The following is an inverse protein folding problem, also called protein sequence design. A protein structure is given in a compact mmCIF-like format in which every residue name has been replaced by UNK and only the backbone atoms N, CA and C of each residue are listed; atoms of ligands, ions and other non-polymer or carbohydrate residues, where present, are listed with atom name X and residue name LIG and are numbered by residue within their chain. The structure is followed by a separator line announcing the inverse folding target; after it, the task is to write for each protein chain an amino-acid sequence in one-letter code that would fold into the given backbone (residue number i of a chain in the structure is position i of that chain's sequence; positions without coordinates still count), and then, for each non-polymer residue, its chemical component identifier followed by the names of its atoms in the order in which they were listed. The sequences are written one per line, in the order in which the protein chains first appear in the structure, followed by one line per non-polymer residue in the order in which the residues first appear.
data_IF_554432193984
#
_entry.id   IF_554432193984
#
_cell.length_a   1.000
_cell.length_b   1.000
_cell.length_c   1.000
_cell.angle_alpha   90.00
_cell.angle_beta   90.00
_cell.angle_gamma   90.00
#
_symmetry.space_group_name_H-M   'P 1'
#
loop_
_entity.id
_entity.type
_entity.pdbx_description
1 polymer ?
#
# COMPACT_ATOMS: atom_id res chain seq x y z
N UNK A 1 27.92 26.28 -43.62
CA UNK A 1 29.20 26.10 -42.63
C UNK A 1 28.79 25.42 -41.50
N UNK A 2 27.46 25.28 -40.54
CA UNK A 2 27.42 24.86 -39.73
C UNK A 2 27.64 22.95 -39.56
N UNK A 3 27.37 22.17 -40.60
CA UNK A 3 27.29 21.10 -40.96
C UNK A 3 29.04 20.70 -41.01
N UNK A 4 30.13 21.04 -41.18
CA UNK A 4 31.58 21.20 -41.39
C UNK A 4 31.96 21.31 -39.79
N UNK A 5 31.81 21.90 -39.27
CA UNK A 5 32.38 22.12 -37.87
C UNK A 5 31.41 21.36 -36.60
N UNK A 6 30.49 20.38 -37.16
CA UNK A 6 30.05 19.05 -36.23
C UNK A 6 30.54 18.05 -36.66
N UNK A 7 31.20 18.01 -37.64
CA UNK A 7 31.73 17.01 -38.71
C UNK A 7 33.12 16.67 -38.07
N UNK A 8 33.88 18.33 -38.01
CA UNK A 8 35.07 18.14 -37.26
C UNK A 8 35.15 18.01 -36.05
N UNK A 9 34.02 18.61 -34.99
CA UNK A 9 34.39 18.39 -33.57
C UNK A 9 34.04 16.25 -33.31
N UNK A 10 33.43 15.73 -34.37
CA UNK A 10 33.29 14.35 -33.99
C UNK A 10 34.57 13.78 -33.99
N UNK A 11 35.46 13.80 -35.33
CA UNK A 11 36.42 13.53 -35.79
C UNK A 11 37.39 13.83 -34.94
N UNK A 12 37.21 14.80 -34.39
CA UNK A 12 38.60 15.34 -33.24
C UNK A 12 38.44 14.69 -31.96
N UNK A 13 37.07 13.90 -31.60
CA UNK A 13 36.97 13.34 -30.49
C UNK A 13 37.03 11.65 -30.72
N UNK A 14 37.32 11.21 -32.00
CA UNK A 14 37.31 9.33 -32.04
C UNK A 14 39.02 9.44 -32.58
N UNK A 15 39.32 10.64 -32.91
CA UNK A 15 41.49 10.55 -33.24
C UNK A 15 41.90 10.37 -32.29
N UNK A 16 41.66 11.41 -30.95
CA UNK A 16 42.43 11.65 -29.98
C UNK A 16 41.78 11.33 -28.57
N UNK A 17 40.79 10.47 -28.20
CA UNK A 17 40.12 9.48 -27.29
C UNK A 17 41.36 8.96 -26.65
N UNK A 18 41.95 9.96 -25.80
CA UNK A 18 42.86 9.08 -24.37
C UNK A 18 42.17 8.15 -24.10
N UNK A 19 42.74 6.97 -23.42
CA UNK A 19 41.81 6.39 -22.45
C UNK A 19 41.61 6.52 -21.38
N UNK A 20 40.32 6.58 -21.24
CA UNK A 20 40.16 7.26 -19.97
C UNK A 20 40.04 5.62 -19.42
N UNK A 21 41.49 5.48 -18.10
CA UNK A 21 41.98 4.76 -17.57
C UNK A 21 40.94 4.60 -16.77
N UNK A 22 39.75 3.83 -16.33
CA UNK A 22 39.06 3.63 -15.15
C UNK A 22 39.54 3.77 -13.84
N UNK A 23 40.39 4.58 -13.66
CA UNK A 23 40.99 4.66 -12.09
C UNK A 23 40.09 4.48 -11.00
N UNK A 24 40.20 3.13 -10.90
CA UNK A 24 39.61 2.73 -9.23
C UNK A 24 39.38 3.99 -8.61
N UNK A 25 38.21 4.37 -7.74
CA UNK A 25 37.43 5.31 -7.40
C UNK A 25 38.96 5.20 -6.17
N UNK A 26 39.48 5.95 -5.34
CA UNK A 26 40.36 5.93 -4.82
C UNK A 26 39.85 6.01 -3.52
N UNK A 27 40.67 4.19 -3.18
CA UNK A 27 40.29 3.53 -1.58
C UNK A 27 39.60 4.61 -0.87
N UNK A 28 38.62 4.30 -0.43
CA UNK A 28 37.96 5.33 0.83
C UNK A 28 39.02 5.72 2.05
N UNK A 29 39.03 6.94 1.87
CA UNK A 29 40.16 7.56 3.30
C UNK A 29 39.71 6.51 4.20
N UNK A 30 40.74 5.86 4.92
CA UNK A 30 40.03 4.49 6.32
C UNK A 30 39.49 5.41 6.76
N UNK A 31 38.33 5.17 7.62
CA UNK A 31 37.18 5.79 8.37
C UNK A 31 38.01 6.06 9.55
N UNK A 32 38.10 7.51 9.17
CA UNK A 32 38.45 7.69 10.79
C UNK A 32 37.60 6.91 11.79
N UNK A 33 38.65 6.04 12.35
CA UNK A 33 38.00 5.38 13.76
C UNK A 33 37.85 6.46 14.87
N UNK A 34 36.89 7.33 14.51
CA UNK A 34 35.88 8.03 15.48
C UNK A 34 35.38 6.68 16.08
N UNK A 35 35.41 6.95 17.79
CA UNK A 35 35.14 6.46 18.90
C UNK A 35 33.06 6.67 18.44
N UNK A 36 33.07 5.33 17.85
CA UNK A 36 31.19 4.92 18.00
C UNK A 36 30.95 4.54 19.31
N UNK A 37 29.64 6.16 19.24
CA UNK A 37 29.71 6.18 21.10
C UNK A 37 28.78 4.91 21.25
N UNK A 38 28.54 3.89 22.58
CA UNK A 38 27.81 2.81 22.83
C UNK A 38 26.58 3.02 22.55
N UNK A 39 25.88 1.98 21.96
CA UNK A 39 24.42 1.92 21.99
C UNK A 39 23.73 2.86 22.95
N UNK A 40 22.70 3.50 22.32
CA UNK A 40 22.04 3.93 24.12
C UNK A 40 21.33 2.49 24.91
N UNK A 41 21.30 3.17 26.05
CA UNK A 41 20.51 1.93 26.88
C UNK A 41 19.55 1.76 26.73
N UNK A 42 18.64 0.64 26.85
CA UNK A 42 17.39 0.03 26.08
C UNK A 42 16.19 1.09 26.93
N UNK A 43 15.93 1.49 26.01
CA UNK A 43 14.23 2.07 26.84
C UNK A 43 13.07 1.26 27.06
N UNK A 44 12.24 1.29 28.43
CA UNK A 44 11.46 0.52 28.77
C UNK A 44 10.20 0.28 28.03
N UNK A 45 9.73 -0.91 27.39
CA UNK A 45 9.13 -1.18 26.68
C UNK A 45 7.87 -1.83 27.64
N UNK A 46 6.59 -0.92 27.47
CA UNK A 46 5.73 -1.58 27.68
C UNK A 46 4.23 -2.49 26.40
N UNK A 47 3.89 -3.70 26.30
CA UNK A 47 3.30 -4.22 25.66
C UNK A 47 1.62 -3.99 26.68
N UNK A 48 0.70 -3.85 25.31
CA UNK A 48 -0.65 -3.74 26.25
C UNK A 48 -1.13 -4.39 24.73
N UNK A 49 -2.76 -5.03 25.29
CA UNK A 49 -3.39 -5.68 24.09
C UNK A 49 -4.28 -4.84 23.88
N UNK A 50 -4.40 -4.75 22.21
CA UNK A 50 -5.87 -3.94 21.98
C UNK A 50 -6.52 -4.84 21.57
N UNK A 51 -8.21 -4.39 22.21
CA UNK A 51 -9.22 -5.05 22.15
C UNK A 51 -9.83 -4.94 20.68
N UNK A 52 -10.14 -5.93 19.96
CA UNK A 52 -10.02 -6.08 18.62
C UNK A 52 -12.23 -6.39 18.32
N UNK A 53 -12.90 -6.58 17.58
CA UNK A 53 -14.08 -6.93 17.13
C UNK A 53 -14.37 -8.60 18.09
N UNK A 54 -15.78 -8.63 18.43
CA UNK A 54 -15.76 -9.93 18.68
C UNK A 54 -15.72 -11.29 18.38
N UNK A 55 -15.42 -12.30 18.05
CA UNK A 55 -15.43 -13.37 17.37
C UNK A 55 -16.52 -14.12 17.10
N UNK A 56 -17.24 -14.32 16.30
CA UNK A 56 -17.88 -14.83 15.45
C UNK A 56 -18.02 -16.45 16.06
N UNK A 57 -19.04 -16.96 16.05
CA UNK A 57 -19.27 -18.80 16.81
C UNK A 57 -18.64 -19.36 15.27
N UNK A 58 -19.14 -18.90 14.03
CA UNK A 58 -18.15 -19.04 12.69
C UNK A 58 -19.16 -18.53 11.66
N UNK A 59 -18.99 -19.03 10.96
CA UNK A 59 -18.93 -18.10 9.49
C UNK A 59 -20.34 -18.08 8.83
N UNK A 60 -21.04 -18.47 9.21
CA UNK A 60 -22.91 -18.75 8.44
C UNK A 60 -23.62 -17.49 8.99
N UNK A 61 -24.32 -16.80 7.95
CA UNK A 61 -25.20 -16.08 7.96
C UNK A 61 -25.90 -16.01 9.44
N UNK A 62 -25.81 -14.67 10.03
CA UNK A 62 -26.66 -14.20 11.45
C UNK A 62 -25.80 -14.70 12.68
N UNK A 63 -24.76 -15.47 12.60
CA UNK A 63 -23.93 -16.00 13.25
C UNK A 63 -23.22 -15.13 14.28
N UNK A 64 -23.22 -13.54 14.10
CA UNK A 64 -23.03 -12.52 14.30
C UNK A 64 -23.87 -11.92 15.00
N UNK A 65 -24.54 -12.40 15.96
CA UNK A 65 -26.05 -12.29 16.68
C UNK A 65 -25.74 -10.73 17.69
N UNK A 66 -26.62 -10.80 18.20
CA UNK A 66 -26.96 -9.84 19.48
C UNK A 66 -26.61 -10.22 20.30
N UNK A 67 -26.16 -11.53 20.63
CA UNK A 67 -26.38 -12.26 22.01
C UNK A 67 -24.56 -11.91 21.70
N UNK A 68 -23.66 -12.13 20.69
CA UNK A 68 -22.83 -12.29 20.57
C UNK A 68 -21.45 -10.83 20.19
N UNK A 69 -22.17 -10.24 20.16
CA UNK A 69 -21.90 -8.70 19.62
C UNK A 69 -23.07 -7.91 19.79
N UNK A 70 -23.39 -7.35 21.44
CA UNK A 70 -24.85 -6.58 21.57
C UNK A 70 -24.70 -5.02 20.80
N UNK A 71 -23.49 -4.93 20.57
CA UNK A 71 -23.33 -2.92 19.48
C UNK A 71 -23.99 -3.45 18.27
N UNK A 72 -24.06 -4.55 17.62
CA UNK A 72 -24.33 -5.04 16.06
C UNK A 72 -23.16 -4.74 15.08
N UNK A 73 -21.88 -4.23 15.52
CA UNK A 73 -21.47 -3.14 14.96
C UNK A 73 -20.70 -4.58 13.98
N UNK A 74 -20.37 -5.84 14.03
CA UNK A 74 -19.96 -6.87 13.47
C UNK A 74 -18.78 -8.01 14.02
N UNK A 75 -18.71 -8.75 13.76
CA UNK A 75 -17.85 -10.37 13.95
C UNK A 75 -16.63 -10.63 13.57
N UNK A 76 -15.49 -10.86 13.71
CA UNK A 76 -14.41 -11.29 12.89
C UNK A 76 -14.18 -12.95 12.97
N UNK A 77 -13.53 -13.54 11.99
CA UNK A 77 -13.67 -15.25 11.98
C UNK A 77 -12.36 -15.64 12.93
N UNK A 78 -12.71 -16.33 13.30
CA UNK A 78 -11.58 -17.24 14.35
C UNK A 78 -10.02 -17.49 13.88
N UNK A 79 -9.99 -17.39 12.37
CA UNK A 79 -8.90 -17.82 11.53
C UNK A 79 -8.56 -16.09 10.70
N UNK A 80 -8.55 -15.48 11.87
CA UNK A 80 -8.36 -13.72 11.36
C UNK A 80 -7.19 -13.47 10.46
N UNK A 81 -7.85 -13.15 9.03
CA UNK A 81 -6.51 -12.11 8.34
C UNK A 81 -6.35 -10.60 8.58
N UNK A 82 -6.38 -10.68 9.86
CA UNK A 82 -5.99 -8.97 10.47
C UNK A 82 -4.25 -8.61 9.92
N UNK A 83 -4.76 -7.33 9.50
CA UNK A 83 -3.47 -6.47 8.77
C UNK A 83 -3.70 -5.67 9.74
N UNK A 84 -2.37 -5.21 10.61
CA UNK A 84 -2.32 -3.62 11.44
C UNK A 84 -1.58 -3.13 10.08
N UNK A 85 -2.17 -1.81 10.61
CA UNK A 85 -1.52 -0.33 10.26
C UNK A 85 -0.78 0.45 10.83
N UNK A 86 -0.03 1.57 10.52
CA UNK A 86 0.08 2.49 11.33
C UNK A 86 -0.47 2.92 12.21
N UNK A 87 -0.22 4.25 13.21
CA UNK A 87 -0.98 4.93 14.00
C UNK A 87 -1.52 6.11 13.19
N UNK A 88 -2.45 6.39 13.29
CA UNK A 88 -3.36 8.01 12.85
C UNK A 88 -2.66 9.11 13.20
N UNK A 89 -2.38 10.16 12.70
CA UNK A 89 -1.42 11.50 13.34
C UNK A 89 -1.82 12.05 14.68
N UNK A 90 -2.48 11.40 15.20
CA UNK A 90 -3.13 11.94 16.45
C UNK A 90 -2.48 10.90 17.71
N UNK A 91 -1.72 9.60 17.41
CA UNK A 91 -1.05 8.74 17.70
C UNK A 91 -2.01 8.10 19.25
N UNK A 92 -3.52 8.53 19.17
CA UNK A 92 -4.34 7.42 20.00
C UNK A 92 -5.57 6.32 18.99
N UNK A 93 -4.44 6.48 17.99
CA UNK A 93 -5.90 5.36 16.96
C UNK A 93 -4.58 4.98 16.14
N UNK A 94 -4.61 3.45 16.05
CA UNK A 94 -4.27 2.61 15.31
C UNK A 94 -5.39 2.05 13.70
N UNK A 95 -4.75 1.86 12.96
CA UNK A 95 -5.36 1.15 12.08
C UNK A 95 -5.09 -0.33 11.75
N UNK A 96 -6.34 -0.94 11.42
CA UNK A 96 -6.77 -2.73 10.98
C UNK A 96 -7.08 -2.85 10.11
N UNK A 97 -6.96 -3.63 9.14
CA UNK A 97 -7.70 -4.38 8.35
C UNK A 97 -7.99 -5.80 9.19
N UNK A 98 -9.68 -5.50 8.91
CA UNK A 98 -10.31 -7.21 9.62
C UNK A 98 -10.76 -7.76 8.53
N UNK A 99 -11.44 -9.12 8.89
CA UNK A 99 -12.66 -9.44 8.01
C UNK A 99 -13.43 -10.06 8.70
N UNK A 100 -14.98 -9.28 8.22
CA UNK A 100 -15.92 -9.60 9.36
C UNK A 100 -16.83 -10.53 8.81
N UNK A 101 -17.62 -10.92 9.52
CA UNK A 101 -18.15 -12.85 9.18
C UNK A 101 -19.31 -12.49 9.45
N UNK A 102 -20.71 -13.31 9.07
CA UNK A 102 -21.56 -13.68 10.31
C UNK A 102 -22.62 -12.78 10.20
N UNK A 103 -22.68 -11.49 9.57
CA UNK A 103 -23.22 -10.52 9.72
C UNK A 103 -24.86 -11.18 8.87
N UNK A 104 -26.03 -11.06 9.62
CA UNK A 104 -27.07 -10.75 9.20
C UNK A 104 -27.36 -10.59 7.50
N UNK A 105 -28.45 -11.38 6.53
CA UNK A 105 -28.90 -11.21 5.55
C UNK A 105 -29.70 -9.36 5.36
N UNK A 106 -29.39 -8.83 4.17
CA UNK A 106 -30.11 -7.52 4.07
C UNK A 106 -31.29 -8.01 4.00
N UNK A 107 -32.66 -7.47 4.73
CA UNK A 107 -32.23 -5.68 4.60
C UNK A 107 -31.68 -5.55 6.32
N UNK A 108 -31.60 -6.21 7.14
CA UNK A 108 -30.90 -5.95 8.55
C UNK A 108 -29.82 -4.91 8.39
N UNK A 109 -30.04 -3.88 9.24
CA UNK A 109 -28.88 -2.82 9.11
C UNK A 109 -27.24 -3.19 9.47
N UNK A 110 -27.15 -4.35 10.01
CA UNK A 110 -25.66 -5.05 10.40
C UNK A 110 -25.38 -5.59 9.55
N UNK A 111 -26.53 -6.06 8.11
CA UNK A 111 -25.60 -6.49 7.29
C UNK A 111 -24.06 -6.13 6.24
N UNK A 112 -24.45 -4.43 6.16
CA UNK A 112 -23.41 -3.86 5.77
C UNK A 112 -21.87 -4.30 6.45
N UNK A 113 -21.75 -4.66 7.74
CA UNK A 113 -20.33 -5.22 8.15
C UNK A 113 -18.97 -6.34 7.57
N UNK A 114 -20.73 -7.34 6.99
CA UNK A 114 -19.79 -8.20 6.12
C UNK A 114 -18.52 -8.58 5.25
N UNK A 115 -17.51 -8.83 5.48
CA UNK A 115 -16.47 -8.79 4.21
C UNK A 115 -14.74 -8.18 4.82
N UNK A 116 -14.43 -7.59 4.22
CA UNK A 116 -12.57 -7.07 4.46
C UNK A 116 -13.05 -5.80 4.49
N UNK A 117 -12.83 -5.13 5.94
CA UNK A 117 -13.25 -3.65 6.29
C UNK A 117 -12.07 -3.04 6.90
N UNK A 118 -11.81 -1.74 6.86
CA UNK A 118 -11.17 -0.93 8.08
C UNK A 118 -11.62 -0.66 9.45
N UNK A 119 -10.81 -0.86 10.43
CA UNK A 119 -11.27 -0.56 11.57
C UNK A 119 -9.95 0.29 12.19
N UNK A 120 -10.35 1.60 13.17
CA UNK A 120 -9.52 2.26 13.94
C UNK A 120 -9.80 1.87 15.44
N UNK A 121 -8.83 1.35 16.34
CA UNK A 121 -9.12 1.36 17.50
C UNK A 121 -8.36 2.30 18.38
N UNK A 122 -8.63 2.40 19.55
CA UNK A 122 -8.80 3.33 20.56
C UNK A 122 -7.37 2.52 21.24
N UNK A 123 -6.33 3.34 21.70
CA UNK A 123 -5.64 2.75 21.97
C UNK A 123 -5.35 3.22 23.82
N UNK A 124 -6.12 4.18 24.40
CA UNK A 124 -6.07 4.91 25.32
C UNK A 124 -7.23 4.62 26.66
N UNK A 125 -7.51 3.45 25.95
CA UNK A 125 -8.73 2.98 27.22
C UNK A 125 -9.98 3.60 27.47
N UNK A 126 -10.15 4.33 25.97
CA UNK A 126 -11.72 4.87 25.80
C UNK A 126 -12.39 4.62 24.70
N UNK A 127 -13.89 4.81 24.90
CA UNK A 127 -14.98 3.99 23.92
C UNK A 127 -15.38 4.90 23.15
N UNK A 128 -15.44 4.78 22.06
CA UNK A 128 -16.45 5.50 20.83
C UNK A 128 -18.27 5.38 21.61
N UNK A 129 -18.51 6.28 20.88
CA UNK A 129 -20.01 6.63 21.36
C UNK A 129 -21.09 5.39 21.52
N UNK A 130 -20.71 3.83 20.85
CA UNK A 130 -21.63 3.17 20.42
C UNK A 130 -21.02 1.85 21.94
N UNK A 131 -19.65 2.20 22.77
CA UNK A 131 -19.33 1.53 23.73
C UNK A 131 -18.56 0.74 23.01
N UNK A 132 -18.01 0.59 21.89
CA UNK A 132 -16.53 0.07 20.88
C UNK A 132 -15.53 0.84 21.33
N UNK A 133 -14.32 -0.26 21.40
CA UNK A 133 -12.93 0.50 21.54
C UNK A 133 -12.48 0.76 20.07
N UNK A 134 -13.48 0.36 19.37
CA UNK A 134 -12.99 0.06 17.83
C UNK A 134 -14.27 0.79 17.17
N UNK A 135 -13.69 1.46 15.89
CA UNK A 135 -14.92 1.82 14.93
C UNK A 135 -14.44 1.54 13.77
N UNK A 136 -15.71 0.86 12.96
CA UNK A 136 -15.17 0.28 11.50
C UNK A 136 -15.43 2.03 10.33
N UNK A 137 -14.63 2.39 9.67
CA UNK A 137 -14.44 3.27 9.39
C UNK A 137 -14.78 3.08 7.54
N UNK A 138 -14.64 1.92 6.70
CA UNK A 138 -15.32 1.84 5.37
C UNK A 138 -16.73 0.62 5.34
N UNK A 139 -17.19 0.62 6.69
CA UNK A 139 -18.79 -0.18 6.95
C UNK A 139 -19.68 0.79 6.28
N UNK A 140 -20.57 0.43 5.44
CA UNK A 140 -21.82 1.34 5.05
C UNK A 140 -21.54 2.40 4.07
N UNK A 141 -20.45 2.30 3.47
CA UNK A 141 -20.23 3.34 2.52
C UNK A 141 -20.30 3.50 1.56
N UNK A 142 -21.53 4.19 0.67
CA UNK A 142 -22.68 3.73 0.18
C UNK A 142 -21.60 3.83 -1.29
N UNK A 143 -22.30 2.89 -2.56
CA UNK A 143 -21.98 2.26 -3.43
C UNK A 143 -21.59 3.90 -4.40
N UNK A 144 -21.68 5.02 -4.20
CA UNK A 144 -21.45 6.14 -4.89
C UNK A 144 -20.61 6.90 -4.40
N UNK A 145 -20.19 6.39 -3.15
CA UNK A 145 -18.82 6.75 -2.85
C UNK A 145 -17.48 5.79 -2.98
N UNK A 146 -17.86 4.84 -3.42
CA UNK A 146 -16.95 3.78 -3.69
C UNK A 146 -16.82 3.30 -5.23
N UNK A 147 -17.47 4.14 -6.22
CA UNK A 147 -17.15 3.72 -7.59
C UNK A 147 -15.41 3.55 -8.05
N UNK A 148 -15.62 2.08 -8.91
CA UNK A 148 -14.25 2.12 -8.96
C UNK A 148 -13.01 1.27 -7.66
N UNK A 149 -14.03 1.04 -6.65
CA UNK A 149 -12.90 1.19 -5.84
C UNK A 149 -12.47 -0.84 -5.97
N UNK A 150 -11.65 -0.76 -5.38
CA UNK A 150 -11.08 -2.84 -5.33
C UNK A 150 -11.56 -3.45 -3.78
N UNK A 151 -11.94 -4.43 -4.24
CA UNK A 151 -12.29 -4.86 -2.87
C UNK A 151 -11.63 -4.97 -1.83
N UNK A 152 -10.18 -5.08 -2.30
CA UNK A 152 -9.04 -5.79 -1.00
C UNK A 152 -8.49 -4.13 -0.39
N UNK A 153 -8.02 -4.54 1.09
CA UNK A 153 -7.48 -3.04 1.81
C UNK A 153 -6.67 -3.97 2.43
N UNK A 154 -5.60 -4.90 1.89
CA UNK A 154 -4.12 -4.93 2.65
C UNK A 154 -3.34 -3.61 2.37
N UNK A 155 -2.46 -3.78 4.12
CA UNK A 155 -1.68 -3.30 4.30
C UNK A 155 -1.90 -1.52 4.26
N UNK A 156 -2.54 -1.31 5.80
CA UNK A 156 -3.37 0.10 5.86
C UNK A 156 -2.33 1.06 6.10
N UNK A 157 -2.08 2.48 5.51
CA UNK A 157 -1.40 3.28 5.75
C UNK A 157 -2.05 4.01 6.00
N UNK A 158 -1.65 5.36 7.06
CA UNK A 158 -2.57 6.62 7.31
C UNK A 158 -1.67 7.70 6.61
N UNK A 159 -2.26 8.48 6.29
CA UNK A 159 -1.59 9.84 5.91
C UNK A 159 -0.99 10.92 6.68
N UNK A 160 -0.28 12.23 6.85
CA UNK A 160 -0.14 12.69 7.70
C UNK A 160 -1.78 14.01 7.87
N UNK A 161 -1.80 14.04 6.90
CA UNK A 161 -3.39 14.84 7.09
C UNK A 161 -4.73 14.06 8.24
N UNK A 162 -4.52 13.38 8.46
CA UNK A 162 -5.63 12.75 9.49
C UNK A 162 -6.93 12.27 8.71
N UNK A 163 -6.85 12.59 6.96
CA UNK A 163 -8.09 12.66 6.57
C UNK A 163 -7.91 11.44 5.34
N UNK A 164 -7.08 10.82 4.83
CA UNK A 164 -6.53 9.98 3.85
C UNK A 164 -5.86 8.54 4.40
N UNK A 165 -6.18 7.60 4.40
CA UNK A 165 -5.26 6.39 4.31
C UNK A 165 -4.88 5.36 3.22
N UNK A 166 -4.36 4.77 3.34
CA UNK A 166 -3.85 3.88 1.95
C UNK A 166 -4.29 2.85 2.50
N UNK A 167 -5.48 1.93 1.54
CA UNK A 167 -5.43 0.49 1.59
C UNK A 167 -5.22 -0.49 0.75
N UNK A 168 -4.99 -1.62 0.17
CA UNK A 168 -4.79 -2.03 -1.03
C UNK A 168 -4.68 -0.94 -2.39
N UNK A 169 -5.22 -0.68 -3.50
CA UNK A 169 -4.94 -0.41 -4.20
C UNK A 169 -6.37 0.96 -4.20
N UNK A 170 -6.23 1.16 -2.81
CA UNK A 170 -7.49 2.52 -2.87
C UNK A 170 -6.52 3.62 -2.13
N UNK A 171 -7.52 4.77 -1.82
CA UNK A 171 -7.53 5.94 -0.46
C UNK A 171 -8.83 6.08 -0.06
N UNK A 172 -8.59 5.59 1.46
CA UNK A 172 -10.12 5.93 1.83
C UNK A 172 -9.89 7.42 2.47
N UNK A 173 -10.83 7.72 2.09
CA UNK A 173 -10.89 9.12 2.36
C UNK A 173 -12.38 10.17 3.24
N UNK A 174 -12.21 10.54 4.33
CA UNK A 174 -13.19 10.99 5.06
C UNK A 174 -12.81 13.01 5.20
N UNK A 175 -14.02 13.19 4.82
CA UNK A 175 -14.70 14.38 4.77
C UNK A 175 -13.84 15.47 5.64
N UNK A 176 -14.02 15.15 7.11
CA UNK A 176 -13.66 15.90 8.23
C UNK A 176 -12.37 15.04 9.13
N UNK A 177 -11.85 14.15 8.71
CA UNK A 177 -10.77 12.98 9.70
C UNK A 177 -11.87 11.60 10.04
N UNK A 178 -11.34 10.35 10.07
CA UNK A 178 -11.50 9.59 10.72
C UNK A 178 -11.87 9.27 12.69
N UNK A 179 -11.43 10.48 12.77
CA UNK A 179 -11.44 10.39 14.45
C UNK A 179 -12.82 10.71 15.29
N UNK A 180 -13.19 12.32 14.50
CA UNK A 180 -14.77 12.77 14.75
C UNK A 180 -15.95 12.18 15.21
N UNK A 181 -16.43 12.35 16.25
CA UNK A 181 -18.14 12.13 16.69
C UNK A 181 -18.87 11.66 15.97
N UNK A 182 -19.10 12.73 14.47
CA UNK A 182 -20.21 13.06 13.32
C UNK A 182 -19.78 12.29 12.30
N UNK A 183 -18.54 11.32 12.04
CA UNK A 183 -18.28 10.83 11.29
C UNK A 183 -19.32 9.74 10.97
N UNK A 184 -19.75 10.01 9.35
CA UNK A 184 -21.01 9.03 9.12
C UNK A 184 -20.35 8.06 7.85
N UNK A 185 -20.63 7.49 7.61
CA UNK A 185 -20.65 6.56 6.34
C UNK A 185 -20.52 7.23 4.95
N UNK A 186 -21.37 8.50 4.53
CA UNK A 186 -21.61 8.94 3.66
C UNK A 186 -20.34 9.85 3.63
N UNK A 187 -19.90 10.41 4.36
CA UNK A 187 -18.63 11.39 4.74
C UNK A 187 -17.22 11.15 4.44
N UNK A 188 -17.49 9.16 4.00
CA UNK A 188 -16.01 8.61 3.62
C UNK A 188 -16.24 8.07 2.17
N UNK A 189 -15.42 8.34 1.41
CA UNK A 189 -14.66 7.77 -0.10
C UNK A 189 -14.00 6.79 -0.21
N UNK A 190 -13.98 5.76 -1.03
CA UNK A 190 -13.09 4.86 -1.17
C UNK A 190 -12.33 5.18 -2.16
N UNK A 191 -11.53 5.76 -2.58
CA UNK A 191 -11.07 6.55 -4.26
C UNK A 191 -10.00 5.04 -4.62
N UNK A 192 -10.56 4.76 -5.89
CA UNK A 192 -9.57 3.83 -6.55
C UNK A 192 -8.06 4.19 -7.02
N UNK A 193 -6.99 3.80 -6.43
CA UNK A 193 -5.56 4.10 -7.50
C UNK A 193 -5.58 3.77 -8.91
N UNK A 194 -5.09 4.27 -10.15
CA UNK A 194 -4.57 3.62 -11.22
C UNK A 194 -3.20 3.94 -11.40
N UNK A 195 -2.50 2.73 -11.87
CA UNK A 195 -1.47 2.87 -12.75
C UNK A 195 -1.61 2.74 -14.12
N UNK A 196 -1.23 3.71 -15.09
CA UNK A 196 -1.14 3.74 -16.32
C UNK A 196 0.21 2.89 -16.60
N UNK A 197 -0.58 1.83 -17.86
CA UNK A 197 0.19 1.13 -18.23
C UNK A 197 0.47 0.65 -19.74
N UNK A 198 -0.73 1.79 -20.59
CA UNK A 198 -1.01 2.09 -21.87
C UNK A 198 -0.84 3.41 -22.47
N UNK A 199 0.31 3.87 -23.68
CA UNK A 199 0.42 4.95 -23.83
C UNK A 199 -0.84 6.15 -24.04
N UNK A 200 -1.93 6.01 -24.39
CA UNK A 200 -3.55 6.80 -24.68
C UNK A 200 -3.69 6.79 -23.57
N UNK A 201 -3.32 5.96 -22.12
CA UNK A 201 -3.87 6.08 -20.87
C UNK A 201 -5.70 5.43 -21.02
N UNK A 202 -6.11 4.67 -21.93
CA UNK A 202 -7.05 3.82 -22.28
C UNK A 202 -7.19 2.35 -21.15
N UNK A 203 -8.33 1.85 -20.71
CA UNK A 203 -8.07 0.60 -20.19
C UNK A 203 -8.03 0.68 -18.85
N UNK A 204 -8.40 -0.56 -17.70
CA UNK A 204 -8.36 -0.78 -16.34
C UNK A 204 -7.28 -0.05 -15.43
N UNK A 205 -5.85 -0.01 -16.53
CA UNK A 205 -4.26 0.04 -15.98
C UNK A 205 -3.67 -0.99 -15.46
N UNK A 206 -2.79 -0.88 -14.31
CA UNK A 206 -1.74 -2.25 -14.19
C UNK A 206 -2.40 -2.90 -12.93
N UNK A 207 -1.71 -4.15 -13.01
CA UNK A 207 -2.20 -4.48 -11.28
C UNK A 207 -1.25 -4.43 -10.20
N UNK A 208 -1.08 -3.94 -9.27
CA UNK A 208 -0.51 -3.34 -8.12
C UNK A 208 -0.63 -4.05 -7.23
N UNK A 209 0.84 -4.51 -6.59
CA UNK A 209 0.97 -5.29 -4.74
C UNK A 209 1.42 -4.56 -3.68
N UNK A 210 1.40 -5.04 -2.87
CA UNK A 210 2.28 -4.47 -1.58
C UNK A 210 2.65 -2.95 -1.68
N UNK A 211 1.11 -2.26 -1.84
CA UNK A 211 1.94 -0.71 -1.77
C UNK A 211 2.47 -0.22 -0.55
N UNK A 212 3.60 0.66 -0.75
CA UNK A 212 4.04 1.51 0.03
C UNK A 212 4.06 2.88 0.49
N UNK A 213 3.62 3.74 1.04
CA UNK A 213 2.96 5.26 1.55
C UNK A 213 4.52 5.73 1.29
N UNK A 214 4.46 6.81 0.49
CA UNK A 214 6.22 7.15 0.95
C UNK A 214 5.98 8.47 1.94
N UNK A 215 6.90 8.53 3.09
CA UNK A 215 6.41 9.94 3.88
C UNK A 215 6.53 11.19 3.72
N UNK A 216 6.41 11.51 2.21
CA UNK A 216 6.31 12.75 2.03
C UNK A 216 4.42 13.11 1.74
N UNK A 217 3.85 11.74 1.62
CA UNK A 217 2.45 11.73 1.14
C UNK A 217 1.91 11.97 0.15
N UNK A 218 2.67 12.01 -0.75
CA UNK A 218 2.69 11.84 -2.39
C UNK A 218 3.36 10.97 -3.04
N UNK A 219 4.26 10.39 -2.65
CA UNK A 219 4.83 9.11 -3.91
C UNK A 219 4.20 8.24 -2.88
N UNK A 220 4.58 6.56 -3.94
CA UNK A 220 4.07 5.61 -3.86
C UNK A 220 4.78 4.44 -4.14
N UNK A 221 5.22 3.10 -3.77
CA UNK A 221 6.25 2.65 -3.92
C UNK A 221 5.31 1.14 -4.07
N UNK A 222 5.26 0.22 -5.41
CA UNK A 222 4.77 -0.53 -4.89
C UNK A 222 4.94 -1.92 -6.44
N UNK A 223 4.63 -3.26 -5.90
CA UNK A 223 5.28 -4.50 -7.10
C UNK A 223 4.36 -4.79 -8.30
N UNK A 224 4.59 -4.91 -8.90
CA UNK A 224 4.00 -5.56 -10.19
C UNK A 224 4.79 -6.92 -10.86
N UNK A 225 3.72 -7.87 -10.77
CA UNK A 225 4.30 -9.09 -12.16
C UNK A 225 4.38 -8.50 -12.99
N UNK A 226 5.90 -9.45 -13.70
CA UNK A 226 5.89 -9.15 -15.61
C UNK A 226 5.59 -10.62 -16.08
N UNK A 227 5.12 -11.00 -17.72
CA UNK A 227 5.70 -12.28 -17.82
C UNK A 227 6.48 -12.17 -19.25
N UNK A 228 7.56 -11.71 -19.11
CA UNK A 228 8.63 -11.68 -20.25
C UNK A 228 9.37 -12.90 -20.59
N UNK A 229 8.85 -13.45 -21.72
CA UNK A 229 9.60 -14.74 -22.67
C UNK A 229 8.96 -15.64 -21.63
N UNK A 230 8.29 -15.89 -21.03
CA UNK A 230 7.61 -17.08 -20.68
C UNK A 230 8.21 -17.04 -19.06
N UNK A 231 9.01 -16.33 -18.26
CA UNK A 231 9.65 -16.40 -17.07
C UNK A 231 8.75 -15.62 -16.33
N UNK A 232 8.21 -15.81 -15.31
CA UNK A 232 7.72 -14.84 -13.85
C UNK A 232 8.33 -14.06 -13.65
N UNK A 233 8.55 -12.91 -13.63
CA UNK A 233 9.18 -11.31 -12.97
C UNK A 233 8.63 -10.72 -11.85
N UNK A 234 8.90 -10.35 -11.14
CA UNK A 234 8.65 -9.34 -10.16
C UNK A 234 9.52 -7.61 -10.48
N UNK A 235 8.99 -6.61 -10.71
CA UNK A 235 9.23 -5.52 -10.19
C UNK A 235 8.78 -4.32 -9.41
N UNK A 236 9.56 -3.55 -8.93
CA UNK A 236 9.55 -2.45 -7.93
C UNK A 236 9.27 -1.27 -8.54
N UNK A 237 8.19 -0.64 -8.32
CA UNK A 237 7.98 0.68 -9.47
C UNK A 237 8.13 2.10 -7.99
N UNK A 238 7.98 3.17 -8.34
CA UNK A 238 7.48 4.22 -7.49
C UNK A 238 7.04 5.40 -8.76
N UNK A 239 6.37 6.45 -7.71
CA UNK A 239 5.33 7.08 -8.77
C UNK A 239 4.91 7.90 -7.68
N UNK A 240 4.17 9.32 -8.42
CA UNK A 240 3.61 10.10 -7.85
C UNK A 240 1.86 10.28 -7.89
N UNK A 241 1.42 9.90 -6.62
CA UNK A 241 -0.34 10.51 -6.48
C UNK A 241 -0.29 11.78 -6.85
N UNK A 242 -1.52 11.66 -7.84
CA UNK A 242 -2.11 12.61 -8.66
C UNK A 242 -3.63 12.18 -8.83
N UNK A 243 -4.34 13.51 -8.06
CA UNK A 243 -5.91 13.17 -8.33
C UNK A 243 -6.83 13.68 -9.27
N UNK A 244 -7.45 12.62 -9.65
CA UNK A 244 -8.22 13.24 -11.11
C UNK A 244 -9.73 13.62 -10.78
N UNK A 245 -10.26 14.25 -10.37
CA UNK A 245 -11.31 14.31 -10.19
C UNK A 245 -12.30 14.11 -11.21
N UNK A 246 -12.63 13.96 -12.95
CA UNK A 246 -12.74 13.75 -13.51
C UNK A 246 -12.01 13.15 -14.72
N UNK A 247 -11.84 12.23 -14.68
CA UNK A 247 -11.38 11.45 -15.90
C UNK A 247 -11.48 11.04 -17.15
N UNK A 248 -10.95 11.94 -18.23
CA UNK A 248 -11.65 11.82 -19.42
C UNK A 248 -11.29 10.67 -19.95
N UNK A 249 -10.27 9.89 -19.71
CA UNK A 249 -9.53 8.49 -20.41
C UNK A 249 -9.33 7.42 -19.16
N UNK A 250 -9.11 5.99 -19.51
CA UNK A 250 -8.91 5.09 -18.66
C UNK A 250 -10.12 4.51 -18.14
N UNK A 251 -10.24 3.66 -17.42
CA UNK A 251 -11.52 2.88 -16.55
C UNK A 251 -11.04 2.79 -15.16
N UNK A 252 -12.18 3.03 -14.66
CA UNK A 252 -12.87 3.60 -14.51
C UNK A 252 -13.39 5.02 -14.80
N UNK A 253 -14.02 5.45 -15.45
CA UNK A 253 -14.22 6.76 -15.29
C UNK A 253 -14.83 7.70 -14.37
N UNK A 254 -14.11 7.18 -13.30
CA UNK A 254 -14.69 8.05 -12.03
C UNK A 254 -13.86 8.95 -10.87
N UNK A 255 -13.91 9.25 -10.37
CA UNK A 255 -12.74 10.10 -9.41
C UNK A 255 -11.65 9.55 -9.00
N UNK A 256 -10.24 9.51 -8.93
CA UNK A 256 -9.68 9.03 -8.80
C UNK A 256 -8.13 9.08 -8.80
N UNK A 257 -7.46 8.22 -8.09
CA UNK A 257 -5.64 8.76 -8.02
C UNK A 257 -4.97 8.19 -9.17
N UNK A 258 -4.15 9.08 -10.02
CA UNK A 258 -3.19 8.48 -11.34
C UNK A 258 -1.85 8.24 -10.92
N UNK A 259 -0.89 7.40 -10.58
CA UNK A 259 0.14 7.01 -10.68
C UNK A 259 0.88 7.40 -11.50
N UNK A 260 1.48 8.84 -11.37
CA UNK A 260 2.29 9.90 -12.45
C UNK A 260 3.35 9.59 -12.37
N UNK A 261 4.47 10.01 -13.36
CA UNK A 261 6.20 10.22 -13.21
C UNK A 261 6.27 8.61 -12.96
N UNK A 262 5.90 7.98 -13.18
CA UNK A 262 5.79 6.34 -12.81
C UNK A 262 7.69 5.91 -12.75
N UNK A 263 8.48 5.19 -12.28
CA UNK A 263 9.89 4.96 -12.72
C UNK A 263 9.84 3.22 -11.79
N UNK A 264 10.81 2.87 -12.46
CA UNK A 264 11.13 1.20 -12.40
C UNK A 264 12.26 1.32 -11.99
N UNK A 265 12.53 0.66 -10.24
CA UNK A 265 13.64 0.23 -9.54
C UNK A 265 13.92 -1.14 -9.73
N UNK A 266 15.44 -0.96 -11.22
CA UNK A 266 15.66 -2.25 -11.38
C UNK A 266 17.23 -2.19 -11.76
N UNK A 267 17.89 -3.21 -11.43
CA UNK A 267 19.57 -3.64 -11.68
C UNK A 267 19.37 -4.81 -12.98
N UNK A 268 20.27 -3.72 -13.55
CA UNK A 268 19.86 -4.79 -15.17
C UNK A 268 21.37 -5.94 -14.65
N UNK A 269 22.04 -5.96 -14.06
CA UNK A 269 23.18 -6.91 -14.10
C UNK A 269 22.77 -7.59 -12.67
N UNK A 270 21.63 -7.24 -11.92
CA UNK A 270 22.14 -8.09 -10.67
C UNK A 270 20.87 -9.53 -11.36
N UNK A 271 21.57 -10.61 -10.57
CA UNK A 271 21.13 -11.77 -10.77
C UNK A 271 19.74 -11.82 -10.44
N UNK A 272 18.67 -12.58 -10.45
CA UNK A 272 17.32 -12.69 -10.69
C UNK A 272 17.34 -13.81 -9.39
N UNK A 273 16.53 -13.66 -8.19
CA UNK A 273 16.36 -14.55 -6.90
C UNK A 273 15.72 -15.70 -7.59
N UNK A 274 15.00 -15.51 -8.61
CA UNK A 274 14.03 -16.60 -8.96
C UNK A 274 14.36 -16.73 -10.44
N UNK A 275 14.54 -17.83 -11.00
CA UNK A 275 14.22 -18.74 -12.54
C UNK A 275 14.70 -19.48 -12.82
N UNK A 276 13.89 -19.90 -13.70
CA UNK A 276 13.42 -21.35 -13.93
C UNK A 276 14.94 -22.48 -14.25
N UNK A 277 14.50 -23.78 -13.31
CA UNK A 277 15.85 -24.57 -13.58
C UNK A 277 16.00 -25.37 -14.78
N UNK A 278 17.64 -24.84 -15.29
CA UNK A 278 18.09 -24.56 -16.44
C UNK A 278 17.95 -26.34 -17.03
N UNK A 279 18.07 -27.60 -16.41
CA UNK A 279 17.63 -28.46 -17.26
C UNK A 279 16.30 -29.48 -16.46
N UNK A 280 15.45 -28.75 -16.19
CA UNK A 280 14.53 -28.78 -15.39
C UNK A 280 13.08 -28.17 -15.34
N UNK A 281 12.15 -27.92 -16.65
CA UNK A 281 11.24 -26.25 -16.81
C UNK A 281 10.48 -26.57 -15.63
N UNK A 282 10.05 -27.89 -14.95
CA UNK A 282 8.43 -27.20 -13.98
C UNK A 282 9.47 -27.09 -12.67
N UNK A 283 10.61 -26.96 -12.53
CA UNK A 283 11.40 -26.53 -11.08
C UNK A 283 11.99 -24.89 -11.00
N UNK A 284 11.85 -24.58 -10.25
CA UNK A 284 12.36 -23.24 -10.01
C UNK A 284 13.44 -23.36 -9.39
N UNK A 285 14.73 -22.44 -9.94
CA UNK A 285 15.83 -22.06 -8.80
C UNK A 285 15.65 -21.13 -7.90
N UNK A 286 16.38 -21.01 -6.74
CA UNK A 286 16.50 -19.39 -5.86
C UNK A 286 17.65 -19.46 -5.96
N UNK A 287 18.16 -17.86 -6.36
CA UNK A 287 19.64 -17.78 -5.86
C UNK A 287 19.41 -17.11 -4.15
N UNK A 288 19.75 -17.36 -3.59
CA UNK A 288 20.06 -16.71 -1.99
C UNK A 288 20.38 -15.09 -2.07
N UNK A 289 20.21 -14.07 -1.60
CA UNK A 289 20.43 -12.85 -1.87
C UNK A 289 22.05 -12.88 -1.16
N UNK A 290 22.94 -12.43 -1.49
CA UNK A 290 24.46 -12.65 -0.74
C UNK A 290 24.14 -11.61 0.99
N UNK A 291 24.27 -12.54 1.67
CA UNK A 291 24.08 -12.24 2.99
C UNK A 291 24.98 -10.85 3.44
N UNK A 292 24.68 -9.79 3.71
CA UNK A 292 25.59 -8.61 4.13
C UNK A 292 26.45 -9.11 5.53
#
# INVERSE_FOLDING_TARGET
MESLLLYLWALFNCLFGLPQVHQKPPTSPPLLQGIIPPPPAPEPITVIELPLPPVAPDNREGSCSSEVNPARTGCIGRTTQIQSGNFLPDNLHVLSMVHFVGAPAAPDPASIFQGEQLIIIKIDGTLFPNGDSWRCITCGVPDHNAVGATPKLDYPQAFRDGRRILAGANIIQAAHGFTGDDLTPDQVHIIPIRWKTTADNSGPGGSMRELRLHPDDVHLGWSAFSFDTGSLGQYCYYGRLAFSPSPSSGLPLAPGYDLTSVNLLYDPVASQPLAVHPTTPRACSSTPPPYP
#
